data_IF_731848231598
#
_entry.id   IF_731848231598
#
_cell.length_a   1.000
_cell.length_b   1.000
_cell.length_c   1.000
_cell.angle_alpha   90.00
_cell.angle_beta   90.00
_cell.angle_gamma   90.00
#
_symmetry.space_group_name_H-M   'P 1'
#
loop_
_entity.id
_entity.type
_entity.pdbx_description
1 polymer ?
#
# COMPACT_ATOMS: atom_id res chain seq x y z
N UNK A 1 6.52 -18.30 21.61
CA UNK A 1 4.67 -18.83 21.65
C UNK A 1 4.00 -18.79 20.68
N UNK A 2 3.12 -19.34 20.78
CA UNK A 2 1.98 -20.10 19.66
C UNK A 2 0.76 -19.98 20.46
N UNK A 3 -0.37 -19.29 19.90
CA UNK A 3 -1.65 -19.32 20.79
C UNK A 3 -2.83 -19.08 19.62
N UNK A 4 -3.96 -19.67 20.15
CA UNK A 4 -5.23 -19.32 19.48
C UNK A 4 -5.85 -18.47 20.55
N UNK A 5 -6.63 -17.27 19.58
CA UNK A 5 -7.35 -16.37 20.40
C UNK A 5 -9.13 -16.99 19.34
N UNK A 6 -9.82 -16.87 20.22
CA UNK A 6 -11.17 -16.81 20.10
C UNK A 6 -11.94 -15.93 21.24
N UNK A 7 -12.21 -14.78 20.14
CA UNK A 7 -13.06 -13.99 20.99
C UNK A 7 -14.43 -13.60 20.42
N UNK A 8 -14.74 -14.37 19.44
CA UNK A 8 -16.35 -15.14 19.14
C UNK A 8 -16.49 -16.59 19.18
N UNK A 9 -17.54 -17.08 18.71
CA UNK A 9 -17.87 -18.77 18.58
C UNK A 9 -17.59 -18.77 17.13
N UNK A 10 -17.19 -17.99 16.37
CA UNK A 10 -16.90 -18.06 14.79
C UNK A 10 -15.00 -17.89 14.60
N UNK A 11 -14.77 -17.06 15.65
CA UNK A 11 -13.11 -16.53 15.42
C UNK A 11 -12.02 -18.35 16.05
N UNK A 12 -11.29 -17.93 15.12
CA UNK A 12 -10.26 -18.49 15.01
C UNK A 12 -8.59 -17.72 14.62
N UNK A 13 -7.99 -17.08 15.32
CA UNK A 13 -6.94 -16.27 14.88
C UNK A 13 -5.70 -17.08 16.13
N UNK A 14 -4.81 -17.27 14.62
CA UNK A 14 -3.67 -18.27 15.08
C UNK A 14 -2.80 -16.96 15.12
N UNK A 15 -1.92 -16.82 16.38
CA UNK A 15 -1.06 -15.77 17.00
C UNK A 15 0.36 -16.43 17.18
N UNK A 16 1.51 -15.92 16.60
CA UNK A 16 2.99 -16.32 17.35
C UNK A 16 3.57 -14.83 17.79
N UNK A 17 3.92 -15.26 18.78
CA UNK A 17 5.25 -13.73 19.35
C UNK A 17 6.55 -14.66 19.53
N UNK A 18 7.46 -13.71 19.14
CA UNK A 18 8.83 -14.10 19.46
C UNK A 18 9.22 -13.69 19.93
N UNK A 19 9.93 -14.01 20.55
CA UNK A 19 10.84 -13.01 22.02
C UNK A 19 12.35 -13.37 22.08
N UNK A 20 12.91 -12.51 21.87
CA UNK A 20 14.48 -12.39 22.33
C UNK A 20 15.11 -12.40 23.40
N UNK A 21 15.85 -13.19 23.56
CA UNK A 21 16.95 -13.33 24.75
C UNK A 21 16.57 -12.06 25.57
N UNK A 22 16.14 -12.42 27.14
CA UNK A 22 16.28 -11.23 27.98
C UNK A 22 17.28 -10.09 27.95
N UNK A 23 18.72 -10.69 27.81
CA UNK A 23 19.89 -9.29 27.46
C UNK A 23 19.59 -8.13 26.55
N UNK A 24 19.09 -9.10 25.22
CA UNK A 24 18.62 -8.58 24.58
C UNK A 24 18.03 -7.83 23.83
N UNK A 25 16.73 -8.15 24.32
CA UNK A 25 15.25 -7.04 24.56
C UNK A 25 15.77 -5.77 24.78
N UNK A 26 15.44 -5.06 23.37
CA UNK A 26 15.27 -3.55 23.99
C UNK A 26 14.44 -2.76 23.97
N UNK A 27 13.36 -3.79 24.92
CA UNK A 27 12.12 -3.26 25.84
C UNK A 27 11.19 -2.45 24.88
N UNK A 28 11.36 -2.93 23.68
CA UNK A 28 10.05 -3.11 22.46
C UNK A 28 9.30 -3.79 22.09
N UNK A 29 7.84 -3.47 21.49
CA UNK A 29 7.50 -4.57 20.56
C UNK A 29 7.10 -4.20 19.48
N UNK A 30 7.02 -5.07 18.59
CA UNK A 30 6.21 -4.88 17.45
C UNK A 30 5.57 -5.55 16.39
N UNK A 31 4.50 -5.47 16.16
CA UNK A 31 3.55 -6.30 15.15
C UNK A 31 4.20 -5.89 13.96
N UNK A 32 3.68 -6.91 12.99
CA UNK A 32 3.69 -6.76 11.26
C UNK A 32 2.66 -7.51 10.79
N UNK A 33 2.45 -6.49 9.89
CA UNK A 33 1.34 -6.63 9.20
C UNK A 33 1.27 -7.77 7.96
N UNK A 34 -0.18 -8.01 7.62
CA UNK A 34 -0.35 -9.22 6.74
C UNK A 34 -0.40 -8.94 4.83
N UNK A 35 -0.33 -9.18 4.22
CA UNK A 35 -1.02 -9.02 2.75
C UNK A 35 -1.96 -9.53 2.16
N UNK A 36 -2.59 -9.51 1.19
CA UNK A 36 -3.24 -9.86 0.34
C UNK A 36 -4.93 -10.24 0.87
N UNK A 37 -5.11 -11.39 0.98
CA UNK A 37 -6.50 -11.71 1.91
C UNK A 37 -5.92 -12.00 3.28
N UNK A 38 -4.96 -11.66 4.11
CA UNK A 38 -4.72 -12.88 5.26
C UNK A 38 -4.05 -14.43 5.15
N UNK A 39 -4.97 -14.81 5.99
CA UNK A 39 -5.04 -16.32 5.66
C UNK A 39 -3.84 -17.03 6.35
N UNK A 40 -2.76 -16.39 6.78
CA UNK A 40 -1.82 -17.24 6.90
C UNK A 40 -0.45 -16.33 7.61
N UNK A 41 0.06 -16.67 9.14
CA UNK A 41 0.50 -15.51 9.83
C UNK A 41 1.75 -15.35 8.51
N UNK A 42 1.81 -13.86 8.14
CA UNK A 42 3.20 -13.69 6.85
C UNK A 42 4.18 -12.78 7.60
N UNK A 43 5.14 -12.66 7.33
CA UNK A 43 5.90 -12.17 7.63
C UNK A 43 6.70 -13.05 8.38
N UNK A 44 6.38 -14.46 8.60
CA UNK A 44 7.43 -15.49 9.68
C UNK A 44 9.02 -15.39 9.19
N UNK A 45 8.82 -15.09 7.84
CA UNK A 45 10.52 -14.98 7.05
C UNK A 45 11.28 -13.63 6.61
N UNK A 46 10.41 -13.00 6.83
CA UNK A 46 11.13 -11.78 6.74
C UNK A 46 10.99 -10.48 7.88
N UNK A 47 9.61 -10.42 8.15
CA UNK A 47 9.20 -8.85 8.68
C UNK A 47 9.72 -9.20 10.52
N UNK A 48 8.94 -10.60 10.88
CA UNK A 48 9.39 -10.89 12.50
C UNK A 48 10.72 -11.58 12.59
N UNK A 49 11.68 -11.86 11.32
CA UNK A 49 12.88 -12.09 11.97
C UNK A 49 13.68 -10.90 12.30
N UNK A 50 13.30 -9.47 11.10
CA UNK A 50 14.16 -8.45 10.96
C UNK A 50 13.74 -7.82 12.36
N UNK A 51 12.86 -7.82 12.79
CA UNK A 51 12.49 -7.08 13.78
C UNK A 51 13.46 -7.56 14.99
N UNK A 52 13.00 -9.00 14.89
CA UNK A 52 13.70 -9.98 16.26
C UNK A 52 14.84 -9.34 16.19
N UNK A 53 15.71 -9.16 15.04
CA UNK A 53 17.31 -9.05 15.05
C UNK A 53 17.88 -7.62 15.22
N UNK A 54 16.87 -6.79 15.33
CA UNK A 54 16.65 -5.80 16.23
C UNK A 54 16.23 -5.41 17.96
N UNK A 55 16.34 -6.34 18.24
CA UNK A 55 16.18 -7.16 19.78
C UNK A 55 14.49 -6.58 20.53
N UNK A 56 13.68 -6.51 18.87
CA UNK A 56 12.30 -6.57 19.44
C UNK A 56 11.66 -7.88 19.94
N UNK A 57 10.54 -7.71 21.08
CA UNK A 57 9.86 -9.09 20.80
C UNK A 57 9.02 -8.59 19.58
N UNK A 58 8.62 -9.44 18.72
CA UNK A 58 7.67 -9.60 18.06
C UNK A 58 6.31 -10.60 17.48
N UNK A 59 5.57 -9.95 17.16
CA UNK A 59 3.96 -11.23 16.93
C UNK A 59 3.47 -10.77 15.47
N UNK A 60 3.09 -11.95 15.12
CA UNK A 60 2.22 -12.06 13.46
C UNK A 60 0.86 -12.92 13.81
N UNK A 61 0.12 -12.65 12.92
CA UNK A 61 -1.02 -13.21 13.15
C UNK A 61 -1.75 -13.98 11.77
N UNK A 62 -2.79 -14.90 11.53
CA UNK A 62 -3.51 -15.06 10.22
C UNK A 62 -4.55 -14.33 9.93
N UNK A 63 -5.22 -13.23 10.94
CA UNK A 63 -6.26 -12.32 10.35
C UNK A 63 -7.62 -13.03 10.54
N UNK A 64 -7.48 -14.33 11.80
CA UNK A 64 -8.25 -15.09 11.95
C UNK A 64 -9.25 -16.33 11.15
N UNK A 65 -8.63 -16.45 9.77
CA UNK A 65 -8.88 -17.34 9.12
C UNK A 65 -7.68 -18.45 8.02
N UNK A 66 -8.04 -18.94 7.18
CA UNK A 66 -7.35 -19.54 6.09
C UNK A 66 -7.62 -19.75 4.72
N UNK A 67 -6.46 -19.46 4.03
CA UNK A 67 -6.39 -19.27 2.29
C UNK A 67 -6.86 -18.26 2.01
N UNK A 68 -7.91 -17.66 1.15
CA UNK A 68 -8.52 -16.40 0.16
C UNK A 68 -9.39 -15.73 0.92
N UNK A 69 -10.23 -14.85 0.32
CA UNK A 69 -11.42 -14.63 0.31
C UNK A 69 -12.99 -14.70 0.81
N UNK A 70 -12.48 -16.19 0.50
CA UNK A 70 -13.57 -17.38 0.58
C UNK A 70 -14.08 -17.41 1.77
N UNK A 71 -13.38 -17.22 2.59
CA UNK A 71 -13.80 -17.45 4.73
C UNK A 71 -14.94 -16.49 4.42
N UNK A 72 -15.22 -15.32 3.82
CA UNK A 72 -16.15 -14.52 4.24
C UNK A 72 -17.56 -14.85 4.52
N UNK A 73 -17.90 -16.06 3.78
CA UNK A 73 -18.91 -16.68 3.37
C UNK A 73 -19.60 -17.19 3.99
N UNK A 74 -20.55 -16.78 4.68
CA UNK A 74 -21.90 -16.99 5.75
C UNK A 74 -21.18 -17.10 7.31
N UNK A 75 -19.18 -16.16 7.12
CA UNK A 75 -18.79 -16.03 8.60
C UNK A 75 -18.37 -14.49 8.53
N UNK A 76 -19.79 -13.93 8.90
CA UNK A 76 -19.49 -12.13 9.40
C UNK A 76 -18.71 -12.12 10.95
N UNK A 77 -18.17 -12.92 11.37
CA UNK A 77 -17.47 -12.92 12.48
C UNK A 77 -15.91 -12.92 12.11
N UNK A 78 -15.97 -13.58 11.30
CA UNK A 78 -14.34 -13.69 10.34
C UNK A 78 -14.13 -12.77 9.31
N UNK A 79 -14.98 -11.99 8.76
CA UNK A 79 -14.42 -10.33 8.16
C UNK A 79 -14.69 -9.82 9.22
N UNK A 80 -14.92 -9.08 10.65
CA UNK A 80 -14.39 -8.40 11.56
C UNK A 80 -13.27 -8.55 11.88
N UNK A 81 -12.99 -9.97 12.63
CA UNK A 81 -11.63 -10.36 12.74
C UNK A 81 -10.48 -9.77 11.48
N UNK A 82 -10.99 -9.85 10.07
CA UNK A 82 -9.96 -9.25 9.14
C UNK A 82 -10.08 -7.93 8.76
N UNK A 83 -11.38 -7.71 8.91
CA UNK A 83 -11.02 -6.30 9.22
C UNK A 83 -10.45 -5.28 10.66
N UNK A 84 -10.21 -5.50 11.86
CA UNK A 84 -9.89 -5.08 12.89
C UNK A 84 -9.21 -5.80 13.91
N UNK A 85 -10.49 -6.64 14.10
CA UNK A 85 -10.43 -7.07 15.51
C UNK A 85 -9.20 -8.05 15.74
N UNK A 86 -8.55 -8.87 14.75
CA UNK A 86 -7.16 -9.99 14.56
C UNK A 86 -6.24 -9.17 15.00
N UNK A 87 -6.18 -8.05 14.73
CA UNK A 87 -4.91 -6.92 14.73
C UNK A 87 -4.49 -6.64 16.45
N UNK A 88 -5.81 -6.49 16.98
CA UNK A 88 -6.28 -5.57 18.21
C UNK A 88 -5.69 -6.93 19.06
N UNK A 89 -6.78 -7.58 19.20
CA UNK A 89 -6.41 -9.21 20.26
C UNK A 89 -5.43 -9.81 20.26
N UNK A 90 -4.58 -9.95 19.20
CA UNK A 90 -3.56 -10.30 18.97
C UNK A 90 -2.02 -9.46 19.30
N UNK A 91 -2.33 -7.71 19.55
CA UNK A 91 -1.70 -7.00 19.93
C UNK A 91 -1.69 -6.68 21.76
N UNK A 92 -2.70 -6.95 22.03
CA UNK A 92 -3.09 -6.94 23.63
C UNK A 92 -2.77 -8.42 24.04
N UNK A 93 -2.63 -9.30 23.53
CA UNK A 93 -2.46 -10.57 23.61
C UNK A 93 -1.14 -10.80 23.66
N UNK A 94 -0.33 -10.28 22.74
CA UNK A 94 1.38 -10.38 22.74
C UNK A 94 1.95 -9.28 23.70
N UNK A 95 1.08 -8.25 23.84
CA UNK A 95 1.82 -7.04 25.01
C UNK A 95 1.86 -7.97 26.07
N UNK A 96 0.91 -8.91 26.73
CA UNK A 96 0.43 -9.49 28.00
C UNK A 96 1.55 -10.57 28.14
N UNK A 97 1.81 -11.57 27.38
CA UNK A 97 2.61 -12.49 26.97
C UNK A 97 4.55 -11.84 27.47
N UNK A 98 4.75 -10.76 26.39
CA UNK A 98 5.89 -10.01 26.55
C UNK A 98 6.12 -9.54 28.17
N UNK A 99 4.96 -8.70 28.29
CA UNK A 99 4.96 -8.47 29.90
C UNK A 99 5.00 -9.88 30.99
N UNK A 100 4.31 -10.63 30.79
CA UNK A 100 4.56 -11.88 31.47
C UNK A 100 6.11 -12.78 31.64
N UNK A 101 6.84 -12.49 30.21
CA UNK A 101 8.16 -13.52 30.07
C UNK A 101 8.86 -12.46 30.86
N UNK A 102 9.07 -10.65 30.73
CA UNK A 102 10.03 -9.91 30.86
C UNK A 102 9.67 -9.37 32.78
N UNK A 103 8.99 -9.70 32.90
CA UNK A 103 8.43 -8.97 34.10
C UNK A 103 8.05 -8.02 34.08
N UNK A 104 8.16 -7.00 32.73
CA UNK A 104 7.71 -5.43 32.48
C UNK A 104 6.89 -5.89 31.13
N UNK A 105 6.48 -4.49 31.10
CA UNK A 105 5.83 -4.15 29.73
C UNK A 105 6.69 -4.23 29.11
N UNK A 106 6.73 -3.39 27.61
CA UNK A 106 7.12 -3.46 26.54
C UNK A 106 6.87 -1.43 27.05
N UNK A 107 8.28 -0.97 26.78
CA UNK A 107 7.91 0.46 26.96
C UNK A 107 7.52 1.51 26.00
N UNK A 108 7.73 1.01 24.48
CA UNK A 108 7.28 1.96 23.44
C UNK A 108 6.31 0.09 22.20
N UNK A 109 5.46 0.46 21.56
CA UNK A 109 4.84 -0.96 20.88
C UNK A 109 4.69 0.06 19.24
N UNK A 110 4.89 -0.85 18.55
CA UNK A 110 5.46 -0.13 16.67
C UNK A 110 4.08 -1.25 16.09
N UNK A 111 3.69 -0.74 15.58
CA UNK A 111 3.08 -0.93 14.17
C UNK A 111 3.91 -0.97 12.64
N UNK A 112 4.39 -2.29 11.96
CA UNK A 112 4.48 -2.57 10.73
C UNK A 112 3.94 -2.84 9.71
N UNK A 113 3.11 -2.43 8.71
CA UNK A 113 2.43 -3.06 7.55
C UNK A 113 2.43 -2.24 6.15
N UNK A 114 2.88 -3.28 5.26
CA UNK A 114 2.20 -2.66 3.95
C UNK A 114 1.33 -2.91 3.39
N UNK A 115 0.53 -2.60 2.17
CA UNK A 115 -0.74 -3.47 1.67
C UNK A 115 -1.84 -3.31 2.40
N UNK A 116 -2.46 -4.78 2.77
CA UNK A 116 -3.06 -5.22 3.69
C UNK A 116 -2.77 -4.82 5.15
N UNK A 117 -1.72 -4.94 5.33
CA UNK A 117 -1.04 -4.43 6.60
C UNK A 117 -0.76 -2.97 6.50
N UNK A 118 -0.67 -2.36 5.62
CA UNK A 118 -0.70 -0.58 5.75
C UNK A 118 -2.47 -0.35 6.17
N UNK A 119 -3.04 -0.83 5.42
CA UNK A 119 -4.98 -1.08 6.29
C UNK A 119 -4.78 -0.55 7.41
N UNK A 120 -4.36 -2.73 7.65
CA UNK A 120 -4.03 -2.66 9.35
C UNK A 120 -3.45 -1.44 10.29
N UNK A 121 -2.69 -0.96 9.97
CA UNK A 121 -1.57 0.29 10.49
C UNK A 121 -2.82 1.08 10.53
N UNK A 122 -3.37 1.66 9.40
CA UNK A 122 -4.39 2.98 9.25
C UNK A 122 -5.66 2.45 10.45
N UNK A 123 -6.01 1.35 10.36
CA UNK A 123 -7.36 0.90 11.24
C UNK A 123 -6.84 0.99 12.71
N UNK A 124 -5.91 0.73 13.36
CA UNK A 124 -5.26 0.71 14.32
C UNK A 124 -5.09 2.01 15.05
N UNK A 125 -4.88 3.05 13.99
CA UNK A 125 -4.52 4.23 14.68
C UNK A 125 -6.08 4.63 14.81
N UNK A 126 -7.38 4.65 13.73
CA UNK A 126 -8.47 5.19 13.95
C UNK A 126 -8.87 4.59 15.03
N UNK A 127 -9.08 3.40 15.45
CA UNK A 127 -10.19 2.49 16.03
C UNK A 127 -9.31 1.99 17.15
N UNK A 128 -8.36 1.49 17.65
CA UNK A 128 -7.06 1.45 18.65
C UNK A 128 -6.07 2.30 19.17
N UNK A 129 -6.20 3.34 19.15
CA UNK A 129 -5.13 4.35 19.39
C UNK A 129 -4.45 4.00 20.51
N UNK A 130 -4.45 3.34 21.91
CA UNK A 130 -3.50 2.94 22.44
C UNK A 130 -2.49 1.52 22.62
N UNK A 131 -3.02 1.16 20.79
CA UNK A 131 -2.26 0.08 20.88
C UNK A 131 -0.66 -0.01 20.30
N UNK A 132 -0.75 1.36 19.63
CA UNK A 132 0.72 1.39 19.11
C UNK A 132 1.30 3.34 19.29
N UNK A 133 2.54 3.35 19.84
CA UNK A 133 3.73 4.86 19.93
C UNK A 133 3.94 5.00 18.85
N UNK A 134 3.94 4.22 18.02
CA UNK A 134 4.36 4.85 16.29
C UNK A 134 4.08 3.89 15.07
N UNK A 135 3.45 4.11 14.27
CA UNK A 135 3.26 3.23 12.97
C UNK A 135 3.19 3.41 11.82
N UNK A 136 3.67 2.63 11.12
CA UNK A 136 4.17 2.50 9.72
C UNK A 136 3.33 2.08 8.64
N UNK A 137 2.82 2.71 7.68
CA UNK A 137 1.63 2.65 7.22
C UNK A 137 2.53 2.29 5.19
N UNK A 138 2.55 1.39 4.85
CA UNK A 138 3.32 1.24 3.70
C UNK A 138 2.33 0.98 2.65
N UNK A 139 2.08 1.90 1.15
CA UNK A 139 0.95 1.06 0.13
C UNK A 139 -0.23 0.61 0.55
N UNK A 140 -0.76 1.54 1.75
CA UNK A 140 -2.22 1.25 2.51
C UNK A 140 -3.68 1.17 1.64
N UNK A 141 -3.65 -0.20 1.39
CA UNK A 141 -4.96 -0.40 0.98
C UNK A 141 -6.27 -0.47 1.50
N UNK A 142 -6.46 0.73 2.00
CA UNK A 142 -7.53 1.41 3.15
C UNK A 142 -8.60 1.56 2.40
N UNK A 143 -9.28 2.01 1.56
CA UNK A 143 -10.26 1.94 0.52
C UNK A 143 -10.04 0.68 0.11
N UNK A 144 -10.64 -0.21 0.73
CA UNK A 144 -10.31 -1.58 0.41
C UNK A 144 -11.29 -1.70 -0.91
N UNK A 145 -12.60 -1.67 -0.51
CA UNK A 145 -14.13 -1.42 -1.18
C UNK A 145 -13.44 -0.87 -3.02
N UNK A 146 -13.12 0.39 -2.73
CA UNK A 146 -13.13 1.58 -3.74
C UNK A 146 -11.92 0.62 -4.67
N UNK A 147 -10.97 0.37 -3.64
CA UNK A 147 -9.72 -0.13 -4.73
C UNK A 147 -9.48 -1.62 -5.37
N UNK A 148 -10.61 -2.18 -4.92
CA UNK A 148 -10.96 -3.30 -5.65
C UNK A 148 -12.15 -3.17 -6.51
N UNK A 149 -13.19 -2.13 -6.84
CA UNK A 149 -14.06 -1.88 -7.47
C UNK A 149 -13.10 -1.09 -9.10
N UNK A 150 -12.19 -0.41 -8.31
CA UNK A 150 -11.09 0.52 -9.20
C UNK A 150 -10.37 -0.98 -10.26
N UNK A 151 -10.27 -1.76 -9.94
CA UNK A 151 -9.02 -2.89 -10.13
C UNK A 151 -10.11 -3.39 -11.25
N UNK A 152 -11.24 -3.97 -10.64
CA UNK A 152 -12.49 -4.85 -11.59
C UNK A 152 -13.15 -4.08 -12.73
N UNK A 153 -13.03 -2.81 -12.34
CA UNK A 153 -13.36 -1.70 -13.84
C UNK A 153 -12.43 -2.22 -14.55
N UNK A 154 -11.24 -2.41 -14.50
CA UNK A 154 -9.98 -1.94 -15.47
C UNK A 154 -9.89 -3.66 -16.34
N UNK A 155 -9.90 -4.37 -15.19
CA UNK A 155 -9.42 -5.72 -15.53
C UNK A 155 -10.66 -6.21 -16.29
N UNK A 156 -12.29 -6.35 -15.71
CA UNK A 156 -12.97 -6.96 -16.47
C UNK A 156 -13.43 -5.83 -17.98
N UNK A 157 -13.46 -4.91 -18.14
CA UNK A 157 -13.36 -4.15 -19.66
C UNK A 157 -12.29 -4.75 -20.41
N UNK A 158 -11.36 -5.23 -19.91
CA UNK A 158 -10.53 -5.74 -21.27
C UNK A 158 -10.52 -7.31 -20.72
N UNK A 159 -10.81 -8.15 -20.27
CA UNK A 159 -11.69 -9.86 -20.26
C UNK A 159 -12.82 -9.62 -20.92
N UNK A 160 -13.47 -9.07 -20.83
CA UNK A 160 -15.21 -8.44 -22.42
C UNK A 160 -14.41 -8.44 -23.64
N UNK A 161 -13.37 -7.87 -23.81
CA UNK A 161 -12.68 -7.26 -25.24
C UNK A 161 -11.14 -7.86 -25.27
N UNK A 162 -10.73 -8.96 -25.26
CA UNK A 162 -9.71 -9.24 -25.36
C UNK A 162 -8.75 -8.54 -25.59
N UNK A 163 -9.09 -8.31 -27.52
CA UNK A 163 -8.40 -7.02 -28.33
C UNK A 163 -7.93 -5.93 -27.49
N UNK A 164 -8.77 -5.57 -27.13
CA UNK A 164 -7.96 -4.14 -26.07
C UNK A 164 -6.70 -4.28 -24.91
N UNK A 165 -6.59 -5.90 -25.02
CA UNK A 165 -5.48 -5.86 -23.89
C UNK A 165 -4.42 -5.73 -24.54
N UNK A 166 -2.99 -4.89 -23.61
CA UNK A 166 -1.75 -4.60 -24.16
C UNK A 166 -0.50 -5.49 -23.77
N UNK A 167 -0.51 -6.40 -24.50
CA UNK A 167 0.55 -7.53 -24.34
C UNK A 167 1.50 -7.28 -23.76
N UNK A 168 2.72 -8.35 -23.47
CA UNK A 168 3.76 -8.08 -22.53
C UNK A 168 4.70 -7.37 -23.35
N UNK A 169 4.79 -8.03 -24.10
CA UNK A 169 5.97 -7.28 -25.63
C UNK A 169 5.60 -5.56 -25.64
N UNK A 170 4.29 -5.58 -25.76
CA UNK A 170 3.92 -3.89 -26.18
C UNK A 170 4.17 -3.18 -24.68
N UNK A 171 4.23 -3.73 -23.15
CA UNK A 171 4.46 -3.17 -22.17
C UNK A 171 5.61 -2.21 -21.60
N UNK A 172 6.28 -2.71 -22.28
CA UNK A 172 8.09 -2.22 -22.46
C UNK A 172 7.90 -1.25 -23.61
N UNK A 173 7.58 -0.85 -24.94
CA UNK A 173 7.20 0.13 -25.29
C UNK A 173 6.43 1.12 -24.67
N UNK A 174 5.71 0.87 -24.55
CA UNK A 174 4.42 2.06 -23.33
C UNK A 174 5.51 2.73 -22.15
N UNK A 175 6.26 2.10 -21.21
CA UNK A 175 6.61 2.25 -20.64
C UNK A 175 8.05 2.83 -20.92
N UNK A 176 8.81 3.20 -22.20
CA UNK A 176 9.73 3.71 -22.62
C UNK A 176 9.15 5.35 -23.01
N UNK A 177 8.22 5.08 -23.81
CA UNK A 177 7.67 6.20 -24.18
C UNK A 177 7.03 7.01 -23.23
N UNK A 178 6.26 6.70 -22.06
CA UNK A 178 5.83 7.48 -20.63
C UNK A 178 7.25 8.04 -20.18
N UNK A 179 8.57 7.65 -19.84
CA UNK A 179 9.78 7.52 -19.46
C UNK A 179 10.30 9.07 -19.99
N UNK A 180 10.30 8.71 -21.72
CA UNK A 180 10.89 9.84 -22.50
C UNK A 180 9.94 11.21 -22.41
N UNK A 181 8.71 11.01 -21.84
CA UNK A 181 7.80 11.59 -22.03
C UNK A 181 8.41 12.77 -20.51
N UNK A 182 8.69 12.10 -19.84
CA UNK A 182 8.38 12.46 -18.24
C UNK A 182 9.36 12.39 -17.30
N UNK A 183 10.51 11.91 -17.79
CA UNK A 183 11.68 11.66 -16.84
C UNK A 183 12.60 13.18 -16.76
N UNK A 184 12.44 13.80 -17.64
CA UNK A 184 12.91 15.42 -17.22
C UNK A 184 12.41 16.19 -16.95
N UNK A 185 10.98 15.69 -16.14
CA UNK A 185 10.50 16.98 -15.59
C UNK A 185 10.55 17.31 -14.14
N UNK A 186 11.91 16.98 -13.68
CA UNK A 186 12.39 17.42 -12.41
C UNK A 186 13.82 17.78 -12.35
N UNK A 187 14.30 18.08 -13.88
CA UNK A 187 15.18 18.44 -14.28
C UNK A 187 16.35 17.64 -14.68
N UNK A 188 15.96 16.47 -14.30
CA UNK A 188 17.49 15.27 -14.55
C UNK A 188 16.96 14.48 -15.37
N UNK A 189 17.40 13.74 -16.43
CA UNK A 189 16.80 12.46 -17.25
C UNK A 189 17.90 10.99 -16.65
N UNK A 190 17.42 10.72 -15.81
CA UNK A 190 17.77 9.27 -14.41
C UNK A 190 16.98 8.46 -14.53
N UNK A 191 16.01 7.77 -15.46
CA UNK A 191 14.83 6.67 -15.62
C UNK A 191 14.30 6.85 -14.71
N UNK A 192 14.07 8.13 -14.00
CA UNK A 192 13.32 8.02 -12.59
C UNK A 192 11.98 9.75 -12.71
N UNK A 193 10.85 8.81 -12.82
CA UNK A 193 10.22 9.72 -12.93
C UNK A 193 9.33 9.76 -11.33
N UNK A 194 9.93 11.88 -10.90
CA UNK A 194 10.31 12.08 -9.67
C UNK A 194 8.73 12.42 -8.86
N UNK A 195 8.09 13.28 -9.91
CA UNK A 195 6.81 13.52 -9.75
C UNK A 195 5.83 13.00 -10.94
N UNK A 196 4.90 11.28 -10.62
CA UNK A 196 3.98 11.44 -12.16
C UNK A 196 2.69 11.97 -11.95
N UNK A 197 2.58 12.63 -11.12
CA UNK A 197 1.42 13.82 -11.34
C UNK A 197 1.21 14.51 -11.95
N UNK A 198 3.09 15.01 -12.16
CA UNK A 198 3.06 16.20 -13.00
C UNK A 198 3.32 15.80 -14.91
N UNK A 199 3.04 14.91 -14.82
CA UNK A 199 3.36 13.62 -16.18
C UNK A 199 2.01 14.13 -16.99
N UNK A 200 2.40 14.62 -18.31
CA UNK A 200 1.07 15.07 -19.29
C UNK A 200 1.49 13.83 -20.14
N UNK A 201 0.76 12.52 -20.34
CA UNK A 201 0.86 11.48 -21.35
C UNK A 201 0.13 11.19 -22.26
N UNK A 202 -0.22 11.69 -23.35
CA UNK A 202 -1.39 10.56 -23.59
C UNK A 202 -1.26 9.53 -24.51
N UNK A 203 -1.95 8.20 -24.56
CA UNK A 203 -1.26 7.05 -25.36
C UNK A 203 -1.53 7.42 -26.70
N UNK A 204 -2.38 8.30 -27.12
CA UNK A 204 -2.75 8.24 -28.56
C UNK A 204 -1.19 8.61 -29.50
N UNK A 205 0.09 9.36 -29.03
CA UNK A 205 0.85 9.51 -29.94
C UNK A 205 1.60 8.29 -30.36
N UNK A 206 0.61 6.74 -29.43
CA UNK A 206 1.52 5.76 -29.88
C UNK A 206 0.68 4.50 -30.58
N UNK A 207 -0.45 5.29 -31.30
CA UNK A 207 -1.74 4.50 -31.96
C UNK A 207 -0.67 4.28 -33.42
N UNK A 208 -0.97 3.04 -34.14
CA UNK A 208 -0.61 2.53 -35.11
C UNK A 208 -1.32 3.03 -36.21
N UNK A 209 -0.68 3.36 -37.15
CA UNK A 209 -0.78 4.09 -38.61
C UNK A 209 -1.56 3.28 -39.66
N UNK A 210 -0.94 2.30 -39.79
CA UNK A 210 -1.84 0.71 -40.25
C UNK A 210 -1.14 -0.71 -39.73
N UNK A 211 -2.78 -1.43 -39.44
CA UNK A 211 -2.45 -2.48 -39.10
C UNK A 211 -1.96 -2.84 -37.71
N UNK A 212 -1.85 -4.23 -37.19
CA UNK A 212 -1.39 -4.05 -35.61
C UNK A 212 0.35 -4.47 -35.77
N UNK A 213 1.00 -3.99 -35.00
CA UNK A 213 2.81 -4.38 -34.83
C UNK A 213 2.94 -3.89 -33.48
N UNK A 214 4.16 -4.66 -32.97
CA UNK A 214 4.53 -4.86 -31.66
C UNK A 214 5.53 -3.39 -31.28
N UNK A 215 5.50 -2.44 -32.34
CA UNK A 215 6.10 -0.72 -32.14
C UNK A 215 4.84 0.00 -32.16
N UNK A 216 3.92 -0.18 -31.92
CA UNK A 216 2.77 0.72 -31.84
C UNK A 216 1.49 0.14 -31.39
N UNK A 217 0.41 0.47 -30.65
CA UNK A 217 -0.86 0.27 -30.05
C UNK A 217 -2.20 0.20 -30.94
N UNK A 218 -3.35 -0.75 -31.03
CA UNK A 218 -4.36 -0.34 -31.69
C UNK A 218 -5.31 1.03 -31.11
N UNK A 219 -6.00 1.16 -31.50
CA UNK A 219 -7.10 1.94 -30.57
C UNK A 219 -7.91 1.29 -29.67
N UNK A 220 -8.12 0.37 -29.80
CA UNK A 220 -8.67 -0.60 -28.70
C UNK A 220 -7.50 -0.36 -27.57
N UNK A 221 -6.14 -1.10 -27.53
CA UNK A 221 -5.09 -0.51 -26.62
C UNK A 221 -4.52 0.28 -26.46
N UNK A 222 -5.02 1.83 -26.78
CA UNK A 222 -4.63 2.96 -26.99
C UNK A 222 -5.60 2.93 -25.43
N UNK A 223 -6.86 2.91 -25.89
CA UNK A 223 -8.15 3.28 -25.01
C UNK A 223 -7.63 2.45 -23.35
N UNK A 224 -7.68 1.25 -23.31
CA UNK A 224 -6.79 0.39 -22.57
C UNK A 224 -5.97 0.95 -21.53
N UNK A 225 -4.58 1.59 -22.27
CA UNK A 225 -3.58 2.55 -21.72
C UNK A 225 -4.16 3.80 -20.69
N UNK A 226 -4.88 4.19 -22.00
CA UNK A 226 -5.53 5.74 -20.98
C UNK A 226 -6.24 5.36 -20.16
N UNK A 227 -7.49 4.20 -19.78
CA UNK A 227 -8.17 3.79 -18.50
C UNK A 227 -7.51 3.10 -17.32
N UNK A 228 -6.26 2.95 -17.76
CA UNK A 228 -5.18 2.39 -16.83
C UNK A 228 -4.77 3.64 -15.74
N UNK A 229 -4.51 4.53 -16.18
CA UNK A 229 -3.90 5.38 -15.91
C UNK A 229 -5.23 7.04 -15.07
N UNK A 230 -6.47 6.37 -15.97
CA UNK A 230 -7.36 7.63 -15.49
C UNK A 230 -8.12 7.37 -14.66
N UNK A 231 -8.92 7.96 -13.50
CA UNK A 231 -9.60 7.84 -12.51
C UNK A 231 -10.68 6.83 -12.56
N UNK A 232 -10.87 5.65 -12.25
CA UNK A 232 -12.07 5.45 -12.15
C UNK A 232 -13.39 6.00 -11.73
N UNK A 233 -14.14 6.25 -12.48
CA UNK A 233 -15.45 6.78 -11.72
C UNK A 233 -16.91 6.07 -11.90
N UNK A 234 -17.86 6.43 -11.16
CA UNK A 234 -19.36 5.83 -11.80
C UNK A 234 -19.70 6.56 -12.53
N UNK A 235 -20.72 6.02 -13.30
CA UNK A 235 -21.78 6.36 -14.10
C UNK A 235 -22.20 7.99 -14.30
N UNK A 236 -22.00 8.27 -13.12
CA UNK A 236 -22.59 10.07 -13.04
C UNK A 236 -21.34 10.40 -12.88
N UNK A 237 -20.04 10.13 -13.48
CA UNK A 237 -18.59 10.67 -13.06
C UNK A 237 -17.93 10.92 -11.45
N UNK A 238 -18.86 10.78 -10.49
CA UNK A 238 -18.52 10.15 -9.38
C UNK A 238 -17.16 9.35 -9.49
N UNK A 239 -16.09 9.85 -8.15
CA UNK A 239 -14.74 9.00 -8.26
C UNK A 239 -14.93 7.58 -7.06
N UNK A 240 -14.39 6.82 -7.78
CA UNK A 240 -14.66 5.67 -7.11
C UNK A 240 -13.23 5.19 -6.50
N UNK A 241 -12.34 5.85 -7.75
CA UNK A 241 -10.70 5.29 -7.01
C UNK A 241 -9.86 5.72 -8.46
N UNK A 242 -8.74 6.13 -8.14
CA UNK A 242 -7.76 6.87 -8.84
C UNK A 242 -6.82 5.93 -10.10
N UNK A 243 -6.37 6.40 -11.14
CA UNK A 243 -5.72 5.61 -12.08
C UNK A 243 -4.60 4.82 -11.00
N UNK A 244 -3.80 4.13 -11.96
CA UNK A 244 -2.43 3.69 -11.46
C UNK A 244 -1.42 5.39 -11.69
N UNK A 245 -0.64 5.44 -11.52
CA UNK A 245 0.81 6.34 -11.82
C UNK A 245 1.46 6.11 -12.63
N UNK A 246 2.03 7.26 -14.00
CA UNK A 246 2.79 6.88 -14.36
C UNK A 246 4.26 6.45 -14.45
N UNK A 247 4.37 6.21 -12.94
CA UNK A 247 5.89 6.25 -12.36
C UNK A 247 6.60 5.12 -12.63
N UNK A 248 5.68 3.98 -13.22
CA UNK A 248 6.15 2.69 -13.86
C UNK A 248 5.99 1.85 -15.13
N UNK A 249 4.97 2.37 -15.38
CA UNK A 249 4.40 2.16 -17.29
C UNK A 249 3.93 0.31 -16.76
N UNK A 250 3.25 -0.05 -15.75
CA UNK A 250 3.63 -1.52 -15.04
C UNK A 250 1.60 -1.47 -14.79
N UNK A 251 1.13 -3.01 -14.96
CA UNK A 251 0.01 -3.33 -14.43
C UNK A 251 -1.26 -2.72 -15.59
N UNK A 252 -0.76 -2.36 -16.88
CA UNK A 252 -1.82 -2.76 -17.73
C UNK A 252 -2.49 -4.18 -18.13
N UNK A 253 -3.21 -4.45 -18.15
CA UNK A 253 -3.92 -5.87 -18.20
C UNK A 253 -4.15 -5.94 -19.72
N UNK A 254 -3.21 -7.34 -19.83
CA UNK A 254 -2.81 -7.89 -21.02
C UNK A 254 -4.26 -8.52 -21.90
N UNK A 255 -5.06 -8.54 -21.77
CA UNK A 255 -6.69 -9.45 -22.15
C UNK A 255 -6.32 -11.26 -21.90
N UNK A 256 -5.37 -11.38 -21.50
CA UNK A 256 -5.01 -13.24 -21.69
C UNK A 256 -5.55 -13.55 -19.92
N UNK A 257 -5.50 -14.90 -19.92
CA UNK A 257 -6.35 -15.38 -18.94
C UNK A 257 -7.74 -15.75 -18.99
N UNK A 258 -8.02 -16.29 -17.36
CA UNK A 258 -9.16 -16.55 -16.71
C UNK A 258 -9.96 -15.15 -16.56
N UNK A 259 -10.63 -15.94 -15.21
CA UNK A 259 -11.64 -14.67 -14.38
C UNK A 259 -10.42 -13.55 -13.65
N UNK A 260 -10.75 -12.41 -13.32
CA UNK A 260 -10.19 -11.45 -12.13
C UNK A 260 -9.42 -11.97 -11.53
N UNK A 261 -8.40 -11.52 -11.28
CA UNK A 261 -7.50 -12.61 -9.52
C UNK A 261 -8.27 -12.32 -8.76
N UNK A 262 -8.30 -13.04 -7.79
CA UNK A 262 -9.41 -13.83 -6.61
C UNK A 262 -9.01 -12.50 -6.03
N UNK A 263 -7.55 -11.98 -5.59
CA UNK A 263 -7.68 -10.89 -4.46
C UNK A 263 -8.30 -9.45 -4.88
N UNK A 264 -8.48 -9.30 -6.12
CA UNK A 264 -9.97 -8.56 -6.20
C UNK A 264 -11.37 -8.81 -6.58
N UNK A 265 -11.31 -10.41 -6.95
CA UNK A 265 -12.76 -11.10 -7.47
C UNK A 265 -13.36 -11.01 -6.03
N UNK A 266 -12.49 -11.34 -5.23
CA UNK A 266 -13.57 -11.66 -4.19
C UNK A 266 -14.02 -11.10 -3.00
N UNK A 267 -13.71 -10.02 -2.99
CA UNK A 267 -14.47 -8.52 -2.49
C UNK A 267 -16.17 -8.99 -3.19
N UNK A 268 -16.62 -8.74 -4.38
CA UNK A 268 -17.51 -8.72 -4.54
C UNK A 268 -18.23 -10.22 -4.55
N UNK A 269 -17.57 -10.90 -5.19
CA UNK A 269 -18.00 -12.84 -4.67
C UNK A 269 -18.62 -12.93 -3.57
N UNK A 270 -17.98 -12.16 -2.35
CA UNK A 270 -17.62 -12.87 -1.22
C UNK A 270 -18.34 -11.83 0.12
N UNK A 271 -18.11 -10.77 -0.02
CA UNK A 271 -18.67 -9.82 1.12
C UNK A 271 -19.63 -9.21 0.22
N UNK A 272 -19.61 -9.05 -1.48
CA UNK A 272 -20.84 -7.98 -2.02
C UNK A 272 -21.97 -8.94 -2.23
N UNK A 273 -21.83 -10.21 -2.74
CA UNK A 273 -22.77 -10.54 -3.47
C UNK A 273 -23.38 -11.94 -2.43
N UNK A 274 -22.20 -12.04 -1.36
CA UNK A 274 -22.23 -13.88 -0.46
C UNK A 274 -22.31 -14.98 -1.29
N UNK A 275 -21.65 -15.40 -2.68
CA UNK A 275 -22.21 -16.29 -4.08
C UNK A 275 -20.76 -16.58 -4.23
N UNK A 276 -20.97 -17.70 -4.10
CA UNK A 276 -19.24 -18.62 -4.93
C UNK A 276 -19.85 -18.78 -6.01
N UNK A 277 -20.41 -18.79 -7.24
CA UNK A 277 -20.90 -18.97 -8.17
C UNK A 277 -21.32 -17.28 -8.94
N UNK A 278 -21.25 -16.50 -8.18
CA UNK A 278 -21.15 -15.05 -8.63
C UNK A 278 -20.28 -14.82 -10.35
N UNK A 279 -20.76 -14.19 -11.44
CA UNK A 279 -20.34 -14.03 -12.33
C UNK A 279 -20.02 -12.64 -12.80
N UNK A 280 -18.95 -12.79 -12.53
CA UNK A 280 -17.74 -11.54 -12.28
C UNK A 280 -17.90 -10.67 -13.73
N UNK A 281 -18.72 -11.53 -14.76
CA UNK A 281 -19.21 -10.39 -16.44
C UNK A 281 -20.16 -9.69 -15.83
N UNK A 282 -20.70 -10.33 -14.59
CA UNK A 282 -21.82 -8.77 -14.68
C UNK A 282 -21.65 -7.44 -13.32
N UNK A 283 -20.24 -7.90 -13.20
CA UNK A 283 -20.29 -6.73 -12.08
C UNK A 283 -19.94 -5.27 -12.42
N UNK A 284 -20.99 -4.43 -12.10
CA UNK A 284 -21.53 -3.07 -12.08
C UNK A 284 -21.05 -2.11 -11.20
N UNK A 285 -20.15 -1.24 -11.96
CA UNK A 285 -19.42 -0.40 -10.84
C UNK A 285 -20.31 0.54 -10.24
N UNK A 286 -21.48 1.04 -10.44
CA UNK A 286 -22.43 1.54 -9.44
C UNK A 286 -23.00 1.13 -8.44
N UNK A 287 -23.27 -0.24 -8.93
CA UNK A 287 -23.92 -0.68 -7.38
C UNK A 287 -23.22 -1.83 -6.94
N UNK A 288 -22.36 -2.68 -7.11
CA UNK A 288 -21.17 -3.74 -6.33
C UNK A 288 -20.72 -2.99 -5.32
N UNK A 289 -19.98 -1.77 -5.60
CA UNK A 289 -19.10 -1.44 -4.48
C UNK A 289 -20.29 -0.80 -3.02
N UNK A 290 -21.10 0.08 -3.78
CA UNK A 290 -22.42 0.29 -2.68
C UNK A 290 -23.18 -1.35 -1.81
N UNK A 291 -23.13 -2.46 -2.46
CA UNK A 291 -23.25 -3.46 -1.91
C UNK A 291 -22.44 -3.70 -0.77
N UNK A 292 -21.28 -4.49 -1.43
CA UNK A 292 -20.20 -4.38 -0.81
C UNK A 292 -19.84 -3.59 0.59
N UNK A 293 -20.03 -2.18 0.85
CA UNK A 293 -20.09 -1.39 1.46
C UNK A 293 -20.64 -1.36 2.72
N UNK A 294 -22.71 -1.70 2.27
CA UNK A 294 -23.83 -2.03 3.09
C UNK A 294 -23.45 -3.51 4.00
N UNK A 295 -22.67 -4.41 3.26
CA UNK A 295 -22.42 -5.76 3.82
C UNK A 295 -20.89 -5.88 4.98
N UNK A 296 -19.80 -5.04 4.18
CA UNK A 296 -18.96 -4.98 5.01
C UNK A 296 -17.68 -3.51 4.81
N UNK A 297 -18.30 -2.42 5.30
CA UNK A 297 -18.33 -1.12 4.77
C UNK A 297 -17.12 -0.94 6.02
N UNK A 298 -17.36 -1.72 6.96
CA UNK A 298 -16.19 -1.41 8.29
C UNK A 298 -14.75 -1.60 8.07
N UNK A 299 -14.64 -2.52 7.11
CA UNK A 299 -13.05 -3.37 6.62
C UNK A 299 -12.31 -1.77 6.13
N UNK A 300 -12.98 -0.69 5.40
CA UNK A 300 -12.31 0.25 4.99
C UNK A 300 -11.95 1.19 5.99
N UNK A 301 -10.45 1.49 5.81
CA UNK A 301 -9.76 2.32 7.17
C UNK A 301 -9.89 3.61 6.64
N UNK A 302 -10.79 4.53 6.50
CA UNK A 302 -10.33 5.41 5.85
C UNK A 302 -11.52 7.15 6.36
N UNK A 303 -11.51 6.76 7.75
CA UNK A 303 -11.66 7.63 8.76
C UNK A 303 -10.34 8.99 8.82
N UNK A 304 -10.72 9.82 8.40
CA UNK A 304 -9.87 10.88 8.42
C UNK A 304 -9.01 11.50 10.03
N UNK A 305 -10.40 11.57 11.30
CA UNK A 305 -10.56 12.02 12.13
C UNK A 305 -9.29 10.75 13.18
N UNK A 306 -8.11 11.48 13.25
CA UNK A 306 -7.18 10.79 14.43
C UNK A 306 -6.86 11.44 15.95
N UNK A 307 -7.33 12.20 16.03
CA UNK A 307 -7.54 13.08 16.90
C UNK A 307 -6.98 12.20 18.23
N UNK A 308 -7.55 10.99 18.43
CA UNK A 308 -7.25 10.27 19.50
C UNK A 308 -5.83 9.76 19.46
N UNK A 309 -5.60 8.89 18.35
CA UNK A 309 -4.10 8.81 18.30
C UNK A 309 -2.84 10.02 18.34
N UNK A 310 -3.26 11.34 17.83
CA UNK A 310 -2.35 11.99 17.90
C UNK A 310 -2.48 12.79 19.74
N UNK A 311 -3.48 12.70 20.11
CA UNK A 311 -3.44 13.46 21.60
C UNK A 311 -2.64 12.30 22.40
N UNK A 312 -2.57 11.07 21.99
CA UNK A 312 -1.45 10.19 22.87
C UNK A 312 0.01 10.77 22.53
N UNK A 313 0.39 11.60 21.64
CA UNK A 313 1.67 11.42 20.97
C UNK A 313 2.11 10.09 20.39
N UNK A 314 1.23 9.68 19.45
CA UNK A 314 1.50 8.58 18.12
C UNK A 314 2.09 9.28 17.35
N UNK A 315 3.09 8.47 16.61
CA UNK A 315 3.58 8.93 15.26
C UNK A 315 3.44 7.56 14.10
N UNK A 316 2.59 8.58 13.04
CA UNK A 316 1.98 7.87 11.91
C UNK A 316 2.84 8.26 10.49
N UNK A 317 4.06 7.36 9.92
CA UNK A 317 5.07 7.33 9.15
C UNK A 317 4.06 6.82 7.47
N UNK A 318 3.65 7.73 6.67
CA UNK A 318 3.20 6.67 5.63
C UNK A 318 4.37 6.51 4.39
N UNK A 319 4.15 5.71 3.94
CA UNK A 319 5.29 5.87 2.45
C UNK A 319 4.48 4.85 1.36
N UNK A 320 4.13 5.30 0.00
CA UNK A 320 4.13 4.69 -1.12
C UNK A 320 5.05 4.84 -2.53
N UNK A 321 4.84 3.79 -3.10
CA UNK A 321 5.80 4.02 -4.07
C UNK A 321 5.28 4.44 -5.33
N UNK A 322 5.88 5.33 -6.06
CA UNK A 322 4.71 5.95 -6.98
C UNK A 322 4.99 4.71 -8.26
N UNK A 323 5.48 3.53 -8.22
CA UNK A 323 5.65 2.67 -9.51
C UNK A 323 4.87 1.48 -8.95
N UNK A 324 3.84 1.70 -7.91
CA UNK A 324 2.84 0.52 -7.60
C UNK A 324 2.18 0.41 -8.87
N UNK A 325 2.05 -1.02 -9.13
CA UNK A 325 1.15 -1.32 -9.88
C UNK A 325 -0.47 -2.05 -9.34
N UNK A 326 -0.34 -2.17 -8.40
CA UNK A 326 -1.54 -3.25 -8.20
C UNK A 326 -2.27 -1.68 -7.15
N UNK A 327 -1.90 -0.91 -5.85
CA UNK A 327 -2.84 0.26 -5.65
C UNK A 327 -2.62 1.21 -6.36
N UNK A 328 -3.07 2.27 -6.60
CA UNK A 328 -2.59 3.20 -7.12
C UNK A 328 -2.28 4.14 -6.26
N UNK A 329 -0.84 5.22 -6.19
CA UNK A 329 -0.24 5.94 -5.23
C UNK A 329 -1.36 7.56 -5.15
N UNK A 330 -1.41 7.84 -5.42
CA UNK A 330 -2.51 8.74 -5.63
C UNK A 330 -3.94 8.64 -4.44
N UNK A 331 -4.14 7.06 -3.92
CA UNK A 331 -4.93 6.95 -2.79
C UNK A 331 -4.19 7.49 -1.21
N UNK A 332 -2.98 7.10 -1.08
CA UNK A 332 -1.88 7.70 -0.28
C UNK A 332 -2.19 9.25 0.32
N UNK A 333 -1.83 9.46 -1.22
CA UNK A 333 -1.57 11.46 -1.25
C UNK A 333 -3.39 11.75 -1.01
N UNK A 334 -4.55 11.24 -1.04
CA UNK A 334 -5.88 11.41 -0.95
C UNK A 334 -6.23 11.35 0.66
N UNK A 335 -5.81 10.28 1.22
CA UNK A 335 -5.73 9.63 2.74
C UNK A 335 -5.33 10.67 3.50
N UNK A 336 -3.89 10.89 2.89
CA UNK A 336 -3.15 12.28 3.94
C UNK A 336 -3.93 13.46 3.61
N UNK A 337 -4.08 14.10 2.59
CA UNK A 337 -4.94 15.10 2.54
C UNK A 337 -6.42 15.15 3.07
N UNK A 338 -7.25 14.20 3.12
CA UNK A 338 -8.21 13.84 3.98
C UNK A 338 -7.78 14.10 5.43
N UNK A 339 -6.86 13.45 6.04
CA UNK A 339 -6.22 13.60 7.17
C UNK A 339 -6.23 15.17 7.40
N UNK A 340 -5.61 16.41 6.62
CA UNK A 340 -5.26 17.60 7.05
C UNK A 340 -6.33 18.20 6.68
N UNK A 341 -7.28 18.12 5.85
CA UNK A 341 -8.77 18.95 5.54
C UNK A 341 -9.92 18.88 6.82
N UNK A 342 -9.55 17.55 7.35
CA UNK A 342 -10.04 17.21 8.61
C UNK A 342 -9.84 17.99 9.81
N UNK A 343 -7.92 17.70 9.83
CA UNK A 343 -7.42 17.76 11.25
C UNK A 343 -6.66 19.74 11.09
N UNK A 344 -6.67 20.20 10.07
CA UNK A 344 -6.33 21.43 9.57
C UNK A 344 -4.92 21.04 9.29
N UNK A 345 -3.72 22.03 8.49
CA UNK A 345 -2.67 21.65 7.58
C UNK A 345 -1.12 20.69 8.26
N UNK A 346 -1.40 22.01 9.76
CA UNK A 346 0.05 22.11 10.90
C UNK A 346 -0.45 20.40 11.34
N UNK A 347 -0.11 19.61 10.89
CA UNK A 347 0.39 18.24 11.13
C UNK A 347 1.80 17.30 11.17
N UNK A 348 2.08 17.88 10.50
CA UNK A 348 3.73 17.34 10.61
C UNK A 348 4.80 16.98 11.40
N UNK A 349 4.22 17.07 12.94
CA UNK A 349 4.75 16.91 14.13
C UNK A 349 4.50 15.61 13.95
N UNK A 350 3.73 14.83 13.70
CA UNK A 350 3.45 13.82 14.24
C UNK A 350 3.16 12.55 13.18
N UNK A 351 2.50 13.07 11.49
CA UNK A 351 2.13 12.31 10.71
C UNK A 351 2.68 12.92 9.43
N UNK A 352 3.02 11.93 8.77
CA UNK A 352 4.15 11.94 7.33
C UNK A 352 3.66 11.11 6.25
N UNK A 353 3.51 11.47 5.25
CA UNK A 353 3.77 10.78 3.63
C UNK A 353 5.25 11.25 3.04
N UNK A 354 6.18 9.90 2.49
CA UNK A 354 6.70 9.87 1.85
C UNK A 354 6.03 9.13 0.59
N UNK A 355 6.54 10.07 -0.53
CA UNK A 355 6.28 9.11 -1.78
C UNK A 355 7.46 8.64 -2.54
N UNK A 356 7.91 7.31 -3.06
CA UNK A 356 9.22 6.96 -3.41
C UNK A 356 9.23 6.77 -5.16
N UNK A 357 10.13 7.48 -5.58
CA UNK A 357 9.93 7.63 -6.82
C UNK A 357 10.49 6.41 -7.14
N UNK A 358 10.11 5.61 -8.60
CA UNK A 358 10.31 4.13 -9.30
C UNK A 358 10.15 3.04 -8.19
N UNK A 359 9.79 2.87 -6.57
CA UNK A 359 9.49 1.76 -6.40
C UNK A 359 8.15 1.60 -6.72
N UNK A 360 8.10 0.11 -6.56
CA UNK A 360 6.86 -0.70 -6.83
C UNK A 360 6.02 -0.91 -5.83
N UNK A 361 4.98 -2.01 -5.82
CA UNK A 361 4.80 -2.35 -4.07
C UNK A 361 5.50 -2.46 -3.78
N UNK A 362 5.02 -1.80 -1.99
CA UNK A 362 5.70 -2.09 -0.85
C UNK A 362 7.51 -2.22 -0.80
N UNK A 363 8.11 -2.44 -1.99
CA UNK A 363 9.25 -2.32 -2.14
C UNK A 363 10.00 -3.00 -3.47
N UNK A 364 11.36 -2.83 -3.91
CA UNK A 364 12.00 -3.21 -5.42
C UNK A 364 11.19 -1.36 -6.21
N UNK A 365 11.83 -1.48 -7.28
CA UNK A 365 12.00 -1.25 -8.32
C UNK A 365 13.04 -0.48 -8.94
N UNK A 366 13.52 0.37 -9.88
CA UNK A 366 15.11 0.42 -10.36
C UNK A 366 15.35 1.67 -10.15
N UNK A 367 16.01 1.90 -8.44
CA UNK A 367 15.96 3.72 -8.50
C UNK A 367 16.81 3.59 -6.58
N UNK A 368 16.62 4.34 -6.10
CA UNK A 368 16.98 4.71 -4.86
C UNK A 368 15.69 4.33 -3.98
N UNK A 369 15.23 3.20 -3.29
CA UNK A 369 13.91 2.64 -3.08
C UNK A 369 14.16 1.79 -1.76
N UNK A 370 15.54 1.25 -1.64
CA UNK A 370 15.83 0.78 -0.09
C UNK A 370 15.75 1.79 1.23
N UNK A 371 14.85 1.78 1.60
CA UNK A 371 15.35 2.81 2.81
C UNK A 371 14.49 2.39 4.35
N UNK A 372 15.32 2.23 5.54
CA UNK A 372 14.94 2.23 6.57
C UNK A 372 13.66 2.96 7.27
N UNK A 373 12.89 2.56 6.75
CA UNK A 373 11.62 3.30 7.57
C UNK A 373 11.38 3.24 9.07
N UNK A 374 12.09 1.74 9.55
CA UNK A 374 12.01 1.89 11.22
C UNK A 374 12.73 2.43 11.92
N UNK A 375 13.92 2.68 11.60
CA UNK A 375 15.14 3.27 12.49
C UNK A 375 14.80 5.06 12.47
N UNK A 376 13.73 5.32 10.89
CA UNK A 376 13.16 6.78 10.80
C UNK A 376 12.06 7.32 12.03
N UNK A 377 11.39 6.15 11.96
CA UNK A 377 10.26 5.77 12.91
C UNK A 377 10.57 6.50 14.87
N UNK A 378 11.38 5.10 14.68
CA UNK A 378 11.96 4.91 16.15
C UNK A 378 12.68 6.60 16.22
N UNK A 379 13.30 7.20 15.75
CA UNK A 379 14.07 8.20 16.04
C UNK A 379 13.16 9.66 16.60
N UNK A 380 12.12 9.62 15.54
CA UNK A 380 11.08 10.80 15.29
C UNK A 380 9.98 10.46 16.78
N UNK A 381 9.63 9.31 17.26
CA UNK A 381 9.09 8.91 18.77
C UNK A 381 9.87 8.92 19.86
N UNK A 382 11.53 8.57 19.36
CA UNK A 382 12.00 7.90 20.75
C UNK A 382 12.99 9.66 20.83
N UNK A 383 13.16 10.30 20.00
CA UNK A 383 14.71 11.34 20.11
C UNK A 383 13.98 12.53 19.83
N UNK A 384 12.18 12.84 19.16
CA UNK A 384 11.88 13.96 18.84
C UNK A 384 12.43 14.24 17.34
N UNK A 385 13.12 13.30 16.87
CA UNK A 385 13.58 13.79 15.52
C UNK A 385 12.63 13.96 14.25
N UNK A 386 12.03 14.57 14.15
CA UNK A 386 10.78 14.66 13.02
C UNK A 386 11.89 14.55 11.22
N UNK A 387 11.17 13.38 11.20
CA UNK A 387 11.85 13.09 9.50
C UNK A 387 11.69 14.32 8.60
N UNK A 388 12.15 15.42 8.43
CA UNK A 388 12.08 15.88 7.56
C UNK A 388 12.99 15.76 5.85
N UNK A 389 13.71 14.42 6.18
CA UNK A 389 14.51 13.72 5.33
C UNK A 389 14.69 12.52 5.41
N UNK A 390 14.86 11.65 4.45
CA UNK A 390 14.96 10.30 5.18
C UNK A 390 15.75 9.51 3.94
N UNK A 391 16.68 9.16 3.81
CA UNK A 391 17.87 8.57 2.88
C UNK A 391 17.05 7.44 2.48
N UNK A 392 17.28 7.40 1.29
CA UNK A 392 16.98 6.46 0.26
C UNK A 392 17.90 5.95 -0.82
N UNK A 393 18.47 4.34 -0.74
CA UNK A 393 19.71 3.66 -1.99
C UNK A 393 18.74 2.98 -2.61
N UNK A 394 19.62 2.85 -3.22
CA UNK A 394 19.33 1.32 -4.68
C UNK A 394 20.15 1.43 -5.83
N UNK A 395 19.95 0.86 -6.73
CA UNK A 395 20.84 0.27 -7.99
C UNK A 395 19.42 1.10 -9.16
N UNK A 396 20.45 2.25 -10.19
CA UNK A 396 19.51 2.89 -10.96
C UNK A 396 19.37 1.58 -12.65
N UNK A 397 18.73 2.01 -13.25
CA UNK A 397 18.86 0.82 -14.46
C UNK A 397 19.62 0.65 -15.21
N UNK A 398 20.73 1.65 -14.86
CA UNK A 398 22.10 1.60 -15.64
C UNK A 398 22.63 0.82 -14.86
N UNK A 399 22.56 -0.15 -13.73
CA UNK A 399 23.28 -0.63 -12.46
C UNK A 399 24.08 0.25 -11.80
N UNK A 400 23.78 1.52 -12.16
CA UNK A 400 24.41 2.58 -11.08
C UNK A 400 24.26 2.47 -9.71
N UNK A 401 24.84 2.69 -8.66
CA UNK A 401 24.51 2.92 -7.30
C UNK A 401 23.83 4.26 -7.01
N UNK A 402 22.60 4.97 -6.53
CA UNK A 402 22.16 5.92 -6.28
C UNK A 402 21.65 5.99 -4.78
N UNK A 403 21.44 7.11 -4.32
CA UNK A 403 21.18 7.99 -3.34
C UNK A 403 20.46 9.07 -3.08
N UNK A 404 18.97 8.88 -3.12
CA UNK A 404 18.37 10.39 -2.60
C UNK A 404 17.65 10.34 -1.13
N UNK A 405 17.10 12.22 -1.22
CA UNK A 405 16.95 12.39 -0.44
C UNK A 405 15.54 11.99 -0.74
N UNK A 406 14.42 11.20 0.10
CA UNK A 406 12.89 11.16 0.12
C UNK A 406 12.29 12.36 1.55
N UNK A 407 11.37 13.67 0.57
CA UNK A 407 10.95 14.74 1.26
C UNK A 407 9.52 14.46 1.67
N UNK A 408 9.08 14.90 3.03
CA UNK A 408 7.75 14.67 3.07
C UNK A 408 6.79 14.90 1.92
N UNK A 409 5.46 14.82 1.21
CA UNK A 409 4.96 15.38 0.58
C UNK A 409 4.00 16.32 1.42
N UNK A 410 3.80 17.29 0.39
CA UNK A 410 4.06 17.39 -1.01
C UNK A 410 5.77 17.83 -1.90
N UNK A 411 6.37 18.00 -0.73
CA UNK A 411 8.10 18.28 -1.34
C UNK A 411 8.14 17.02 -2.26
N UNK A 412 9.45 17.21 -2.69
CA UNK A 412 10.11 15.95 -3.63
C UNK A 412 11.39 16.71 -3.93
N UNK A 413 12.26 15.54 -3.83
CA UNK A 413 13.36 15.66 -4.13
C UNK A 413 13.96 16.28 -5.48
N UNK A 414 14.60 17.54 -5.77
CA UNK A 414 14.74 18.48 -6.92
C UNK A 414 15.94 18.73 -6.85
N UNK A 415 16.60 18.33 -8.25
CA UNK A 415 17.95 18.54 -8.38
C UNK A 415 18.45 19.76 -8.74
N UNK A 416 19.62 20.21 -7.97
CA UNK A 416 20.58 21.75 -7.54
C UNK A 416 20.95 21.80 -8.74
N UNK A 417 21.01 21.37 -10.17
CA UNK A 417 21.68 21.79 -11.19
C UNK A 417 23.10 22.00 -11.07
N UNK A 418 23.59 21.21 -10.00
CA UNK A 418 25.01 20.77 -10.27
C UNK A 418 25.61 19.46 -8.94
N UNK A 419 26.44 18.63 -9.42
CA UNK A 419 26.98 17.59 -8.84
C UNK A 419 26.17 16.40 -9.66
N UNK A 420 27.03 15.53 -8.85
CA UNK A 420 26.49 13.77 -9.44
C UNK A 420 24.85 13.30 -9.68
N UNK A 421 24.54 13.05 -10.22
CA UNK A 421 22.84 12.80 -10.34
C UNK A 421 22.44 12.11 -9.48
N UNK A 422 23.62 11.05 -9.40
CA UNK A 422 23.25 9.30 -8.59
C UNK A 422 23.88 10.11 -6.96
N UNK A 423 23.73 10.93 -6.54
CA UNK A 423 24.32 11.20 -4.70
C UNK A 423 22.87 12.27 -4.34
N UNK A 424 22.85 11.87 -3.20
CA UNK A 424 21.44 12.65 -2.71
C UNK A 424 21.88 13.93 -1.94
N UNK A 425 23.01 14.04 -1.90
CA UNK A 425 23.97 15.93 -1.90
C UNK A 425 23.55 17.21 -3.25
N UNK A 426 23.40 16.44 -3.97
CA UNK A 426 23.02 17.32 -5.01
C UNK A 426 21.37 17.09 -5.41
N UNK A 427 20.57 17.24 -4.53
CA UNK A 427 19.14 17.39 -4.27
C UNK A 427 18.64 18.00 -3.14
N UNK A 428 17.62 19.05 -3.07
CA UNK A 428 17.06 19.21 -2.21
C UNK A 428 15.60 18.98 -1.86
N UNK A 429 14.97 19.45 -0.96
CA UNK A 429 13.32 18.94 -0.39
C UNK A 429 12.63 20.50 -0.97
N UNK A 430 11.78 20.32 -1.95
CA UNK A 430 11.29 21.48 -2.10
C UNK A 430 9.89 21.66 -2.50
#
# INVERSE_FOLDING_TARGET
VVAVLRPSSDSEINLEVWLPPAAEWNGKFQMVGNGGWGGSIQGLESAMPAALRRGYATAGHDTGHRGGGEFALGHPEKVIDFAYRAVHEATVQSKALVGAFYERAPRLSYFNGCSLGGRQALMEAQRYPEDFDGILAGAAANPHIALHAGSMARVTAVLKDPESGVPQAKQAFVARAIMNACDGLDGVKDTIISDPMACRFDPSVLRCKSGDRDDCLTAKQVDTVRRNYAPTTTSQGALVFPGLSFGGGRGIPTGEGGPPAPLILDTFRYLAHQDRNWDWRRFDIDSDPELARKNAGFIDAVNPDLSPFKARGGKLLMYHGWSDPLIAPESSVRYHASVLDRMGSDQGNWLRLFMVPAMGHCSGGSGPTSVDWVSALEAWREQGKVPDTIAASGTGATGARMTRPLCPHPQRATYKGRGDTNKAESFACK
#
